data_IF_635729652049
#
_entry.id   IF_635729652049
#
_cell.length_a   1.000
_cell.length_b   1.000
_cell.length_c   1.000
_cell.angle_alpha   90.00
_cell.angle_beta   90.00
_cell.angle_gamma   90.00
#
_symmetry.space_group_name_H-M   'P 1'
#
loop_
_entity.id
_entity.type
_entity.pdbx_description
1 polymer ?
#
# COMPACT_ATOMS: atom_id res chain seq x y z
N UNK A 1 1.92 -1.70 -1.13
CA UNK A 1 3.28 -1.87 -1.62
C UNK A 1 3.58 -2.99 -1.00
N UNK A 2 3.34 -4.02 -2.33
CA UNK A 2 3.13 -5.56 -2.11
C UNK A 2 3.52 -6.49 -3.17
N UNK A 3 4.98 -5.78 -4.21
CA UNK A 3 4.81 -6.27 -5.52
C UNK A 3 6.33 -6.55 -5.92
N UNK A 4 7.37 -6.45 -4.98
CA UNK A 4 8.80 -6.86 -5.06
C UNK A 4 8.94 -8.01 -5.55
N UNK A 5 8.28 -9.50 -5.26
CA UNK A 5 9.09 -10.83 -5.87
C UNK A 5 7.94 -11.54 -7.49
N UNK A 6 7.26 -10.40 -7.78
CA UNK A 6 6.35 -10.81 -8.98
C UNK A 6 7.26 -10.95 -10.14
N UNK A 7 8.69 -10.24 -10.10
CA UNK A 7 9.60 -10.45 -11.39
C UNK A 7 10.57 -11.27 -10.83
N UNK A 8 10.61 -11.78 -9.48
CA UNK A 8 11.75 -13.00 -10.14
C UNK A 8 10.91 -14.68 -10.64
N UNK A 9 9.89 -14.22 -10.23
CA UNK A 9 9.26 -16.24 -10.24
C UNK A 9 8.62 -16.02 -11.74
N UNK A 10 7.77 -14.61 -12.38
CA UNK A 10 7.43 -14.80 -13.69
C UNK A 10 8.78 -14.81 -14.71
N UNK A 11 10.44 -14.95 -14.37
CA UNK A 11 11.41 -15.32 -15.27
C UNK A 11 12.02 -16.76 -14.91
N UNK A 12 11.29 -17.41 -13.90
CA UNK A 12 11.64 -18.76 -13.76
C UNK A 12 11.96 -19.63 -15.09
N UNK A 13 12.62 -19.67 -15.74
CA UNK A 13 13.33 -20.61 -16.88
C UNK A 13 12.85 -19.35 -18.55
N UNK A 14 13.34 -18.18 -18.12
CA UNK A 14 13.26 -17.28 -19.17
C UNK A 14 14.55 -16.94 -19.14
N UNK A 15 15.55 -16.66 -18.18
CA UNK A 15 16.88 -16.51 -18.27
C UNK A 15 16.75 -14.49 -18.39
N UNK A 16 15.99 -14.24 -17.83
CA UNK A 16 15.60 -12.55 -18.23
C UNK A 16 16.42 -12.09 -16.56
N UNK A 17 16.63 -10.42 -16.81
CA UNK A 17 17.26 -10.09 -15.49
C UNK A 17 16.40 -8.62 -15.54
N UNK A 18 15.44 -8.58 -14.28
CA UNK A 18 14.68 -7.36 -14.44
C UNK A 18 15.57 -5.95 -13.40
N UNK A 19 15.93 -4.99 -13.93
CA UNK A 19 16.10 -4.00 -12.75
C UNK A 19 15.47 -2.92 -12.50
N UNK A 20 15.44 -2.72 -11.61
CA UNK A 20 14.66 -1.32 -10.94
C UNK A 20 15.29 -0.37 -10.17
N UNK A 21 15.23 0.80 -10.51
CA UNK A 21 15.49 1.85 -10.42
C UNK A 21 15.15 2.70 -9.68
N UNK A 22 15.01 3.32 -8.68
CA UNK A 22 14.79 4.27 -8.01
C UNK A 22 14.96 6.02 -8.21
N UNK A 23 14.32 6.99 -7.83
CA UNK A 23 14.72 8.33 -8.07
C UNK A 23 14.78 8.65 -6.50
N UNK A 24 15.47 9.97 -6.87
CA UNK A 24 15.85 10.43 -5.39
C UNK A 24 15.23 12.18 -5.35
N UNK A 25 14.38 12.04 -4.07
CA UNK A 25 13.83 13.37 -3.70
C UNK A 25 14.17 14.37 -4.74
N UNK A 26 13.44 15.24 -5.17
CA UNK A 26 14.22 16.95 -5.61
C UNK A 26 13.96 16.37 -6.94
N UNK A 27 13.97 15.86 -8.33
CA UNK A 27 14.65 15.96 -9.58
C UNK A 27 13.23 15.01 -10.39
N UNK A 28 11.94 15.27 -9.96
CA UNK A 28 11.04 15.15 -10.88
C UNK A 28 9.90 16.40 -10.48
N UNK A 29 9.57 17.09 -11.86
CA UNK A 29 8.43 17.73 -12.27
C UNK A 29 7.40 16.08 -12.92
N UNK A 30 6.52 15.40 -12.29
CA UNK A 30 6.01 14.67 -13.21
C UNK A 30 4.40 15.26 -13.58
N UNK A 31 3.91 14.55 -14.52
CA UNK A 31 2.52 15.12 -14.72
C UNK A 31 1.48 14.91 -13.67
N UNK A 32 2.02 14.31 -13.09
CA UNK A 32 0.67 14.04 -11.90
C UNK A 32 0.89 14.86 -10.93
N UNK A 33 2.16 15.54 -10.55
CA UNK A 33 2.48 16.25 -9.70
C UNK A 33 1.30 17.80 -9.93
N UNK A 34 1.22 18.16 -11.00
CA UNK A 34 0.10 18.72 -11.53
C UNK A 34 -1.38 18.58 -11.02
N UNK A 35 -1.86 17.44 -11.47
CA UNK A 35 -2.52 16.87 -10.75
C UNK A 35 -3.19 16.92 -9.28
N UNK A 36 -2.02 16.50 -8.41
CA UNK A 36 -2.04 16.03 -7.19
C UNK A 36 -1.99 18.02 -6.58
N UNK A 37 -1.04 18.64 -7.46
CA UNK A 37 -1.85 20.33 -6.76
C UNK A 37 -2.99 20.87 -6.88
N UNK A 38 -3.38 20.04 -7.94
CA UNK A 38 -4.68 20.94 -9.04
C UNK A 38 -5.88 20.52 -7.37
N UNK A 39 -5.70 19.58 -7.18
CA UNK A 39 -6.62 18.51 -6.16
C UNK A 39 -6.58 19.09 -4.59
N UNK A 40 -5.14 19.47 -4.42
CA UNK A 40 -5.08 19.45 -2.58
C UNK A 40 -5.37 21.06 -2.50
N UNK A 41 -5.41 21.71 -4.13
CA UNK A 41 -6.66 23.45 -3.49
C UNK A 41 -7.81 23.25 -3.30
N UNK A 42 -8.52 22.23 -3.62
CA UNK A 42 -10.04 22.05 -3.43
C UNK A 42 -10.16 20.98 -2.21
N UNK A 43 -9.39 20.33 -1.95
CA UNK A 43 -9.49 19.79 -0.54
C UNK A 43 -9.18 20.63 0.81
N UNK A 44 -10.39 21.50 0.89
CA UNK A 44 -10.10 22.54 1.80
C UNK A 44 -11.68 22.32 2.65
N UNK A 45 -12.17 21.90 1.84
CA UNK A 45 -13.78 21.02 2.46
C UNK A 45 -13.80 20.29 3.32
N UNK A 46 -14.97 20.03 4.14
CA UNK A 46 -15.21 19.03 5.32
C UNK A 46 -15.22 17.79 4.74
N UNK A 47 -14.92 16.68 4.92
CA UNK A 47 -15.18 15.81 4.07
C UNK A 47 -15.33 14.70 5.03
N UNK A 48 -16.53 13.97 4.92
CA UNK A 48 -16.94 12.72 5.67
C UNK A 48 -16.94 11.77 5.40
N UNK A 49 -17.07 11.45 4.00
CA UNK A 49 -17.57 10.27 3.31
C UNK A 49 -16.14 9.87 2.19
N UNK A 50 -16.33 8.52 1.41
CA UNK A 50 -15.20 8.28 0.18
C UNK A 50 -16.48 9.13 -0.81
N UNK A 51 -17.22 9.18 -0.78
CA UNK A 51 -18.32 9.90 -1.90
C UNK A 51 -17.80 11.40 -2.14
N UNK A 52 -17.49 12.10 -0.96
CA UNK A 52 -17.01 13.44 -1.16
C UNK A 52 -15.64 13.96 -1.73
N UNK A 53 -14.63 12.97 -1.42
CA UNK A 53 -13.65 12.81 -2.66
C UNK A 53 -13.62 12.83 -4.09
N UNK A 54 -15.00 11.76 -4.25
CA UNK A 54 -14.96 11.86 -5.63
C UNK A 54 -15.87 13.05 -6.10
N UNK A 55 -16.37 13.98 -5.44
CA UNK A 55 -16.99 14.88 -5.69
C UNK A 55 -15.80 16.21 -6.24
N UNK A 56 -15.12 16.46 -4.91
CA UNK A 56 -13.95 17.07 -5.26
C UNK A 56 -13.03 16.62 -5.93
N UNK A 57 -12.21 15.42 -6.09
CA UNK A 57 -11.62 14.96 -7.35
C UNK A 57 -12.24 15.29 -8.89
N UNK A 58 -13.52 14.77 -9.06
CA UNK A 58 -14.12 15.54 -9.97
C UNK A 58 -14.12 16.95 -11.13
N UNK A 59 -14.22 17.98 -9.61
CA UNK A 59 -14.77 19.25 -9.90
C UNK A 59 -13.04 19.82 -9.54
N UNK A 60 -12.14 19.20 -9.22
CA UNK A 60 -10.74 20.19 -9.13
C UNK A 60 -9.80 20.53 -10.36
N UNK A 61 -10.39 20.08 -11.17
CA UNK A 61 -9.83 21.19 -12.66
C UNK A 61 -11.28 21.09 -13.69
N UNK A 62 -11.04 22.40 -13.62
CA UNK A 62 -11.82 23.32 -14.78
C UNK A 62 -11.66 23.47 -16.15
N UNK A 63 -10.79 22.92 -16.43
CA UNK A 63 -9.38 23.33 -17.83
C UNK A 63 -8.71 21.97 -17.90
N UNK A 64 -8.55 21.79 -18.84
CA UNK A 64 -9.66 21.76 -20.11
C UNK A 64 -10.49 21.05 -19.80
N UNK A 65 -10.98 20.44 -19.02
CA UNK A 65 -12.41 19.69 -18.51
C UNK A 65 -12.42 19.29 -17.17
N UNK A 66 -13.12 19.05 -16.10
CA UNK A 66 -13.07 17.83 -14.79
C UNK A 66 -12.79 16.67 -15.74
N UNK A 67 -11.77 15.83 -13.76
CA UNK A 67 -11.12 14.78 -13.87
C UNK A 67 -12.30 13.49 -13.94
N UNK A 68 -12.01 12.87 -15.01
CA UNK A 68 -12.72 11.25 -15.03
C UNK A 68 -12.58 10.77 -13.70
N UNK A 69 -13.43 10.44 -12.71
CA UNK A 69 -13.18 9.55 -11.29
C UNK A 69 -13.71 8.61 -11.60
N UNK A 70 -12.97 7.60 -11.76
CA UNK A 70 -13.77 5.82 -11.77
C UNK A 70 -13.14 5.44 -9.96
N UNK A 71 -14.47 5.03 -9.32
CA UNK A 71 -14.45 4.45 -8.25
C UNK A 71 -14.19 3.04 -8.21
N UNK A 72 -13.61 2.61 -7.49
CA UNK A 72 -13.44 0.53 -7.69
C UNK A 72 -13.82 0.37 -6.31
N UNK A 73 -14.28 -0.87 -6.74
CA UNK A 73 -15.05 -2.24 -5.65
C UNK A 73 -13.95 -2.76 -5.88
N UNK A 74 -14.35 -3.05 -4.11
CA UNK A 74 -13.79 -4.71 -3.85
C UNK A 74 -13.30 -5.86 -4.78
N UNK A 75 -14.20 -6.04 -5.16
CA UNK A 75 -14.15 -7.27 -6.16
C UNK A 75 -13.21 -6.76 -7.58
N UNK A 76 -12.81 -5.68 -7.85
CA UNK A 76 -12.20 -5.05 -8.80
C UNK A 76 -10.20 -5.27 -8.45
N UNK A 77 -10.50 -5.35 -7.22
CA UNK A 77 -8.64 -5.51 -6.33
C UNK A 77 -8.41 -7.15 -6.58
N UNK A 78 -7.52 -7.75 -6.56
CA UNK A 78 -6.65 -8.89 -6.86
C UNK A 78 -5.72 -8.83 -5.74
N UNK A 79 -6.29 -10.08 -5.16
CA UNK A 79 -4.65 -10.67 -4.21
C UNK A 79 -3.95 -11.27 -4.52
N UNK A 80 -2.70 -11.21 -4.47
CA UNK A 80 -1.67 -12.27 -4.61
C UNK A 80 -1.30 -13.27 -3.59
N UNK A 81 -1.78 -14.93 -4.29
CA UNK A 81 -1.64 -16.38 -3.07
C UNK A 81 0.07 -16.58 -3.76
N UNK A 82 0.83 -15.95 -2.95
CA UNK A 82 2.32 -15.97 -3.12
C UNK A 82 2.82 -15.29 -2.02
N UNK A 83 3.78 -15.80 -1.32
CA UNK A 83 5.00 -15.53 -0.58
C UNK A 83 5.91 -14.66 -1.05
N UNK A 84 5.82 -13.52 -0.86
CA UNK A 84 6.80 -12.34 -1.14
C UNK A 84 7.83 -12.32 0.07
N UNK A 85 8.82 -10.87 0.02
CA UNK A 85 9.23 -10.59 0.47
C UNK A 85 8.70 -9.46 1.32
N UNK A 86 9.09 -10.12 2.70
CA UNK A 86 8.04 -9.05 3.73
C UNK A 86 8.87 -7.88 4.20
N UNK A 87 9.83 -8.03 3.63
CA UNK A 87 10.97 -6.35 3.55
C UNK A 87 11.79 -6.38 2.78
N UNK A 88 12.43 -4.96 1.93
CA UNK A 88 13.32 -4.96 0.88
C UNK A 88 14.17 -4.49 1.62
N UNK A 89 13.95 -4.22 2.37
CA UNK A 89 15.15 -3.35 3.70
C UNK A 89 16.67 -4.03 3.52
N UNK A 90 17.85 -3.30 3.57
CA UNK A 90 19.18 -4.16 3.44
C UNK A 90 19.48 -4.37 5.06
N UNK A 91 19.48 -3.79 5.37
CA UNK A 91 19.83 -3.52 7.02
C UNK A 91 18.58 -4.16 8.25
N UNK A 92 19.18 -4.77 9.11
CA UNK A 92 18.45 -5.16 10.14
C UNK A 92 18.53 -4.64 11.60
N UNK A 93 19.56 -3.70 12.21
CA UNK A 93 20.11 -2.79 12.87
C UNK A 93 19.74 -1.20 12.74
N UNK A 94 19.93 -1.08 13.99
CA UNK A 94 20.16 0.93 14.29
C UNK A 94 21.11 1.32 13.17
N UNK A 95 21.38 2.15 12.17
CA UNK A 95 22.86 2.64 11.44
C UNK A 95 22.38 1.91 10.21
N UNK A 96 21.99 0.59 10.10
CA UNK A 96 22.13 -0.07 8.48
C UNK A 96 21.27 0.85 8.03
N UNK A 97 21.67 0.40 6.39
CA UNK A 97 20.81 1.26 5.01
C UNK A 97 19.40 0.59 5.08
N UNK A 98 18.56 1.72 5.02
CA UNK A 98 17.04 1.91 5.24
C UNK A 98 16.60 1.41 3.38
N UNK A 99 14.89 1.20 3.34
CA UNK A 99 15.04 1.47 1.68
C UNK A 99 14.97 2.73 1.78
N UNK A 100 15.39 4.12 1.88
CA UNK A 100 15.75 5.30 1.58
C UNK A 100 16.98 5.68 0.89
N UNK A 101 17.68 4.60 1.40
CA UNK A 101 19.20 4.63 0.75
C UNK A 101 19.40 3.69 -0.38
N UNK A 102 18.32 2.77 -0.89
CA UNK A 102 18.36 1.87 -2.30
C UNK A 102 18.39 2.92 -3.22
N UNK A 103 19.17 2.15 -4.78
CA UNK A 103 19.04 2.99 -5.66
C UNK A 103 18.51 2.09 -6.89
N UNK A 104 18.89 0.84 -6.80
CA UNK A 104 18.18 0.12 -7.45
C UNK A 104 17.90 -1.66 -6.89
N UNK A 105 17.12 -2.44 -7.15
CA UNK A 105 17.17 -3.55 -6.94
C UNK A 105 17.42 -4.61 -8.17
N UNK A 106 17.83 -5.81 -8.24
CA UNK A 106 18.07 -6.59 -9.56
C UNK A 106 17.71 -7.83 -9.15
N UNK A 107 16.73 -8.32 -9.88
CA UNK A 107 15.40 -9.66 -9.81
C UNK A 107 16.49 -10.64 -10.74
N UNK A 108 16.70 -11.80 -9.98
CA UNK A 108 17.33 -12.89 -11.06
C UNK A 108 16.61 -13.94 -11.56
N UNK A 109 16.11 -15.01 -12.63
CA UNK A 109 15.31 -15.86 -13.00
C UNK A 109 15.47 -17.34 -11.38
N UNK A 110 16.50 -17.02 -11.02
CA UNK A 110 17.29 -17.76 -9.78
C UNK A 110 16.80 -17.80 -8.53
N UNK A 111 15.56 -16.61 -8.07
CA UNK A 111 14.99 -16.10 -7.31
C UNK A 111 15.70 -15.47 -6.19
N UNK A 112 16.86 -14.99 -6.30
CA UNK A 112 17.84 -13.88 -5.64
C UNK A 112 17.19 -12.52 -6.40
N UNK A 113 17.44 -11.64 -5.28
CA UNK A 113 17.37 -10.48 -5.28
C UNK A 113 18.63 -9.63 -4.58
N UNK A 114 19.13 -8.82 -5.58
CA UNK A 114 20.30 -8.34 -5.43
C UNK A 114 19.74 -6.36 -5.16
N UNK A 115 20.56 -5.75 -4.63
CA UNK A 115 20.49 -4.29 -4.34
C UNK A 115 21.96 -3.52 -4.51
N UNK A 116 21.66 -2.22 -4.64
CA UNK A 116 22.70 -1.23 -4.74
C UNK A 116 22.46 0.05 -4.15
N UNK A 117 23.17 0.28 -3.27
CA UNK A 117 22.95 1.94 -2.53
C UNK A 117 23.60 3.14 -3.60
N UNK A 118 24.57 2.79 -4.32
CA UNK A 118 25.07 4.01 -5.14
C UNK A 118 24.18 4.12 -6.50
N UNK A 119 24.42 4.98 -7.43
CA UNK A 119 24.19 5.24 -8.99
C UNK A 119 25.02 4.77 -9.62
N UNK A 120 26.29 5.04 -9.34
CA UNK A 120 27.39 4.36 -10.06
C UNK A 120 27.51 3.15 -10.80
N UNK A 121 28.15 3.24 -11.96
CA UNK A 121 28.07 1.69 -12.61
C UNK A 121 28.84 1.13 -12.20
N UNK A 122 30.03 1.78 -11.13
CA UNK A 122 31.11 0.90 -10.37
C UNK A 122 30.61 0.36 -9.36
N UNK A 123 29.32 0.50 -9.01
CA UNK A 123 28.77 -0.09 -7.61
C UNK A 123 28.64 -1.63 -7.63
N UNK A 124 28.80 -2.23 -6.49
CA UNK A 124 28.49 -3.96 -6.33
C UNK A 124 27.49 -3.91 -5.62
N UNK A 125 26.62 -5.07 -6.21
CA UNK A 125 25.41 -5.51 -5.84
C UNK A 125 26.00 -6.49 -4.98
N UNK A 126 25.07 -6.28 -3.97
CA UNK A 126 24.64 -6.75 -2.76
C UNK A 126 23.15 -7.82 -2.97
N UNK A 127 23.72 -9.05 -2.34
CA UNK A 127 22.48 -9.85 -2.58
C UNK A 127 21.13 -9.48 -1.00
N UNK A 128 20.35 -9.46 -1.45
CA UNK A 128 19.70 -9.00 -0.29
C UNK A 128 19.01 -10.15 0.96
N UNK A 129 19.77 -9.82 2.37
CA UNK A 129 19.98 -10.63 2.93
C UNK A 129 19.17 -11.62 3.70
N UNK A 130 17.56 -11.10 3.40
CA UNK A 130 16.09 -11.77 3.54
C UNK A 130 15.88 -13.36 3.07
N UNK A 131 15.66 -14.17 3.17
CA UNK A 131 15.45 -15.67 2.83
C UNK A 131 13.85 -15.52 2.31
N UNK A 132 13.29 -15.49 1.48
CA UNK A 132 11.94 -15.52 0.56
C UNK A 132 11.37 -17.23 1.11
N UNK A 133 10.58 -17.13 1.99
CA UNK A 133 9.57 -18.37 1.89
C UNK A 133 9.08 -18.47 0.68
N UNK A 134 9.48 -19.87 0.52
CA UNK A 134 9.37 -20.51 -0.53
C UNK A 134 7.40 -20.48 -0.91
N UNK A 135 6.83 -20.62 -2.05
CA UNK A 135 5.11 -20.29 -1.64
C UNK A 135 4.65 -22.16 -2.11
N UNK A 136 3.50 -21.82 -0.87
CA UNK A 136 3.00 -23.18 -0.71
C UNK A 136 2.21 -24.14 -2.34
N UNK A 137 2.63 -23.49 -3.02
CA UNK A 137 1.68 -23.35 -4.51
C UNK A 137 1.75 -22.57 -5.46
N UNK A 138 1.22 -22.90 -6.62
CA UNK A 138 1.04 -22.23 -7.73
C UNK A 138 0.97 -20.42 -7.62
N UNK A 139 1.41 -19.67 -8.06
CA UNK A 139 1.16 -18.76 -8.08
C UNK A 139 -0.32 -17.98 -8.72
N UNK A 140 -1.15 -17.58 -8.16
CA UNK A 140 -2.36 -16.89 -8.48
C UNK A 140 -2.66 -15.59 -8.14
N UNK A 141 -3.05 -14.90 -9.37
CA UNK A 141 -4.32 -13.71 -8.62
C UNK A 141 -5.30 -13.70 -8.28
N UNK A 142 -5.78 -13.96 -7.08
CA UNK A 142 -6.53 -14.41 -6.71
C UNK A 142 -7.95 -13.30 -6.01
N UNK A 143 -9.36 -12.93 -6.76
CA UNK A 143 -10.46 -11.84 -6.16
C UNK A 143 -10.42 -11.90 -4.53
N UNK A 144 -10.49 -10.27 -4.54
CA UNK A 144 -11.39 -10.57 -3.39
C UNK A 144 -12.86 -11.50 -3.39
N UNK A 145 -13.06 -12.01 -1.71
CA UNK A 145 -14.78 -12.76 -2.39
C UNK A 145 -15.40 -11.36 -1.55
N UNK A 146 -14.95 -10.72 -0.93
CA UNK A 146 -15.98 -9.77 -0.26
C UNK A 146 -15.28 -8.14 0.37
N UNK A 147 -15.79 -7.25 0.53
CA UNK A 147 -15.52 -6.07 1.42
C UNK A 147 -14.56 -6.70 2.41
N UNK A 148 -12.83 -6.19 3.05
CA UNK A 148 -12.55 -6.65 3.98
C UNK A 148 -13.20 -5.84 5.33
N UNK A 149 -13.59 -7.21 6.34
CA UNK A 149 -14.15 -6.22 8.03
C UNK A 149 -12.87 -5.66 8.16
N UNK A 150 -13.35 -4.15 8.80
CA UNK A 150 -12.40 -3.39 9.95
C UNK A 150 -12.53 -4.23 11.24
N UNK A 151 -11.74 -3.79 12.11
CA UNK A 151 -11.86 -4.12 13.36
C UNK A 151 -12.81 -3.40 14.43
N UNK A 152 -13.88 -4.22 15.22
CA UNK A 152 -14.54 -3.48 16.17
C UNK A 152 -14.14 -2.25 16.66
N UNK A 153 -12.90 -2.40 17.26
CA UNK A 153 -12.71 -1.00 17.40
C UNK A 153 -12.85 0.28 16.52
N UNK A 154 -12.02 -0.31 15.64
CA UNK A 154 -11.77 0.72 14.63
C UNK A 154 -13.16 1.37 14.13
N UNK A 155 -14.19 0.28 14.38
CA UNK A 155 -15.71 0.74 13.99
C UNK A 155 -16.46 1.45 14.85
N UNK A 156 -16.07 0.62 16.04
CA UNK A 156 -16.63 1.89 17.28
C UNK A 156 -16.26 3.16 17.59
N UNK A 157 -14.63 3.06 17.26
CA UNK A 157 -14.14 4.91 17.07
C UNK A 157 -15.22 5.40 16.00
N UNK A 158 -15.35 5.13 14.97
CA UNK A 158 -15.85 5.99 13.79
C UNK A 158 -17.12 6.17 13.84
N UNK A 159 -17.97 4.81 14.63
CA UNK A 159 -19.61 5.72 15.66
C UNK A 159 -19.14 6.38 16.68
N UNK A 160 -18.15 6.66 16.94
CA UNK A 160 -18.41 7.73 18.16
C UNK A 160 -17.88 9.33 17.47
N UNK A 161 -17.85 9.62 16.37
CA UNK A 161 -17.37 10.37 15.29
C UNK A 161 -18.54 10.83 14.83
N UNK A 162 -19.83 10.17 14.83
CA UNK A 162 -20.61 10.28 14.29
C UNK A 162 -21.82 11.65 14.64
N UNK A 163 -21.24 11.99 16.03
CA UNK A 163 -22.09 13.31 16.42
C UNK A 163 -21.45 14.49 15.82
N UNK A 164 -20.49 14.35 15.01
CA UNK A 164 -20.17 15.72 14.59
C UNK A 164 -20.12 15.88 12.85
N UNK A 165 -21.16 14.51 12.32
CA UNK A 165 -20.82 14.83 11.09
C UNK A 165 -22.45 14.91 10.59
N UNK A 166 -22.87 15.11 9.46
CA UNK A 166 -24.16 15.23 8.60
C UNK A 166 -24.66 13.78 8.83
N UNK A 167 -26.25 14.14 9.38
CA UNK A 167 -27.15 12.88 9.67
C UNK A 167 -27.05 12.18 8.04
N UNK A 168 -26.83 12.49 7.20
CA UNK A 168 -27.07 12.08 5.99
C UNK A 168 -25.63 10.74 5.75
N UNK A 169 -24.71 11.32 6.29
CA UNK A 169 -23.17 10.70 6.01
C UNK A 169 -23.79 9.16 7.09
N UNK A 170 -24.68 9.10 7.93
CA UNK A 170 -24.46 7.99 9.36
C UNK A 170 -24.68 6.47 8.68
N UNK A 171 -25.58 7.01 7.69
CA UNK A 171 -25.74 5.50 6.99
C UNK A 171 -24.59 5.03 6.26
N UNK A 172 -23.66 5.52 5.88
CA UNK A 172 -22.79 4.69 5.56
C UNK A 172 -21.54 4.09 6.56
N UNK A 173 -21.44 4.72 7.56
CA UNK A 173 -20.71 4.35 8.76
C UNK A 173 -21.54 2.91 9.40
N UNK A 174 -22.72 3.06 9.51
CA UNK A 174 -23.75 1.66 10.17
C UNK A 174 -23.44 0.72 9.51
N UNK A 175 -23.06 0.59 7.74
CA UNK A 175 -23.23 -0.20 7.47
C UNK A 175 -21.80 -1.21 6.73
N UNK A 176 -20.34 -0.31 7.78
CA UNK A 176 -19.18 -1.12 7.35
C UNK A 176 -19.33 -2.24 8.02
N UNK A 177 -18.52 -3.04 7.07
CA UNK A 177 -18.41 -4.44 7.48
C UNK A 177 -16.86 -4.43 8.69
N UNK A 178 -17.38 -5.18 9.85
CA UNK A 178 -16.53 -4.98 10.81
C UNK A 178 -16.49 -6.44 11.60
N UNK A 179 -15.17 -7.02 12.13
CA UNK A 179 -15.46 -8.61 13.02
C UNK A 179 -15.61 -8.48 14.31
N UNK A 180 -16.57 -9.20 14.60
CA UNK A 180 -16.84 -8.86 16.23
C UNK A 180 -16.06 -9.46 17.07
N UNK A 181 -15.65 -8.95 18.09
CA UNK A 181 -14.23 -8.94 18.71
C UNK A 181 -15.29 -9.89 19.73
N UNK A 182 -15.25 -11.16 19.67
CA UNK A 182 -15.40 -12.20 20.73
C UNK A 182 -14.96 -11.93 22.40
N UNK A 183 -15.75 -11.17 23.03
CA UNK A 183 -15.03 -10.78 24.58
C UNK A 183 -13.89 -11.55 25.10
N UNK A 184 -12.85 -10.30 25.24
CA UNK A 184 -11.85 -10.82 26.18
C UNK A 184 -12.33 -11.40 27.38
N UNK A 185 -11.70 -12.50 28.16
CA UNK A 185 -12.00 -12.98 29.72
C UNK A 185 -11.37 -11.90 30.31
N UNK A 186 -12.27 -11.19 31.08
CA UNK A 186 -11.42 -10.41 32.13
C UNK A 186 -11.50 -11.04 33.16
N UNK A 187 -9.95 -11.43 33.06
CA UNK A 187 -9.06 -11.60 33.97
C UNK A 187 -7.44 -11.25 33.77
N UNK A 188 -7.09 -11.17 34.68
CA UNK A 188 -5.50 -10.11 35.36
C UNK A 188 -5.00 -9.08 34.34
N UNK A 189 -5.53 -7.79 35.31
CA UNK A 189 -4.76 -6.96 35.40
C UNK A 189 -4.65 -5.92 36.61
N UNK A 190 -4.36 -7.20 37.41
CA UNK A 190 -4.35 -6.36 39.29
C UNK A 190 -2.64 -5.25 39.25
N UNK A 191 -2.88 -4.22 39.16
CA UNK A 191 -1.76 -3.39 39.30
C UNK A 191 -1.14 -3.20 40.36
N UNK A 192 0.11 -3.57 41.00
CA UNK A 192 0.49 -3.66 41.98
C UNK A 192 0.63 -2.10 42.24
N UNK A 193 0.83 -1.69 43.41
CA UNK A 193 1.14 -0.25 43.81
C UNK A 193 2.71 -0.57 44.17
#
# INVERSE_FOLDING_TARGET
MHVWRMHTLSLQGIGVLITQKYIVAGHTQMECDSMHSTIERKIVADIFTPRDYVIILQTARIRPSPYHVKVLKHDEFLKLNASHFLSIRPGKKAGDPTVHDLRAHQFSSEGKVHFKLSFSEASVWEELPQRVQAPNGPMAWIRLPCALPIQERKFQDLQSMKPIMPAECHHFFDNLPHKYDSVKNPAQKSWKK
#
